data_IF_432293294930
#
_entry.id   IF_432293294930
#
_cell.length_a   1.000
_cell.length_b   1.000
_cell.length_c   1.000
_cell.angle_alpha   90.00
_cell.angle_beta   90.00
_cell.angle_gamma   90.00
#
_symmetry.space_group_name_H-M   'P 1'
#
loop_
_entity.id
_entity.type
_entity.pdbx_description
1 polymer ?
#
# COMPACT_ATOMS: atom_id res chain seq x y z
N UNK A 1 9.52 -16.14 -23.76
CA UNK A 1 8.78 -17.77 -24.04
C UNK A 1 7.20 -17.47 -23.57
N UNK A 2 6.98 -16.71 -22.75
CA UNK A 2 4.94 -16.86 -22.04
C UNK A 2 4.60 -16.39 -23.40
N UNK A 3 4.75 -15.31 -23.99
CA UNK A 3 3.98 -14.33 -25.21
C UNK A 3 3.94 -15.88 -26.26
N UNK A 4 5.19 -16.51 -26.77
CA UNK A 4 5.07 -17.28 -27.56
C UNK A 4 4.71 -18.61 -27.61
N UNK A 5 3.96 -18.72 -26.22
CA UNK A 5 3.52 -20.20 -25.63
C UNK A 5 1.76 -19.66 -25.83
N UNK A 6 1.89 -18.47 -25.14
CA UNK A 6 0.15 -17.90 -25.71
C UNK A 6 -0.23 -17.71 -27.29
N UNK A 7 0.61 -17.48 -27.78
CA UNK A 7 0.45 -16.92 -28.85
C UNK A 7 0.54 -18.67 -29.91
N UNK A 8 1.06 -19.31 -29.77
CA UNK A 8 0.81 -20.93 -30.93
C UNK A 8 -0.54 -21.11 -29.85
N UNK A 9 -0.77 -21.11 -28.33
CA UNK A 9 -2.00 -21.88 -28.07
C UNK A 9 -2.87 -21.39 -29.07
N UNK A 10 -2.78 -19.91 -29.26
CA UNK A 10 -4.04 -19.13 -29.98
C UNK A 10 -3.56 -19.35 -31.50
N UNK A 11 -2.83 -19.83 -32.00
CA UNK A 11 -2.59 -20.13 -33.23
C UNK A 11 -1.85 -21.71 -33.67
N UNK A 12 -2.50 -22.88 -32.95
CA UNK A 12 -2.07 -24.22 -33.20
C UNK A 12 -1.12 -24.44 -34.17
N UNK A 13 -2.15 -23.40 -35.58
CA UNK A 13 -1.46 -24.85 -37.12
C UNK A 13 0.07 -24.09 -36.84
N UNK A 14 -0.07 -22.96 -37.02
CA UNK A 14 1.70 -21.76 -36.98
C UNK A 14 3.09 -22.86 -36.67
N UNK A 15 3.70 -22.99 -37.59
CA UNK A 15 4.83 -23.36 -37.13
C UNK A 15 5.83 -22.43 -36.12
N UNK A 16 7.01 -22.87 -36.02
CA UNK A 16 7.66 -22.38 -34.60
C UNK A 16 8.80 -22.75 -35.13
N UNK A 17 9.23 -23.33 -35.79
CA UNK A 17 10.43 -24.01 -35.68
C UNK A 17 11.35 -23.19 -36.06
N UNK A 18 11.30 -22.05 -36.88
CA UNK A 18 12.08 -20.73 -37.06
C UNK A 18 12.62 -20.21 -35.86
N UNK A 19 11.76 -19.90 -34.51
CA UNK A 19 12.24 -19.28 -33.24
C UNK A 19 12.62 -19.78 -32.32
N UNK A 20 14.05 -19.34 -32.42
CA UNK A 20 15.47 -19.38 -31.37
C UNK A 20 15.33 -18.57 -30.09
N UNK A 21 15.12 -19.41 -29.29
CA UNK A 21 14.94 -18.75 -27.82
C UNK A 21 16.65 -18.84 -26.75
N UNK A 22 17.17 -17.57 -26.86
CA UNK A 22 18.28 -17.83 -26.12
C UNK A 22 17.78 -18.16 -24.69
N UNK A 23 18.84 -19.39 -24.70
CA UNK A 23 18.45 -19.88 -22.85
C UNK A 23 19.87 -19.73 -21.98
N UNK A 24 20.11 -18.82 -20.83
CA UNK A 24 20.82 -19.59 -19.71
C UNK A 24 20.78 -20.11 -18.41
N UNK A 25 21.40 -21.22 -18.51
CA UNK A 25 21.11 -21.93 -17.47
C UNK A 25 22.58 -21.65 -16.38
N UNK A 26 22.34 -21.36 -15.11
CA UNK A 26 23.29 -20.95 -13.97
C UNK A 26 22.57 -22.09 -12.57
N UNK A 27 23.70 -22.77 -13.01
CA UNK A 27 23.65 -23.98 -11.67
C UNK A 27 23.87 -22.94 -10.10
N UNK A 28 23.28 -23.52 -9.29
CA UNK A 28 23.49 -22.42 -7.77
C UNK A 28 23.48 -23.14 -6.64
N UNK A 29 24.12 -24.93 -7.08
CA UNK A 29 24.38 -25.38 -5.71
C UNK A 29 25.61 -25.11 -5.03
N UNK A 30 26.44 -24.21 -5.64
CA UNK A 30 27.89 -23.92 -5.29
C UNK A 30 27.89 -22.61 -4.89
N UNK A 31 26.93 -21.76 -5.47
CA UNK A 31 26.92 -20.47 -5.17
C UNK A 31 26.34 -20.10 -3.53
N UNK A 32 26.75 -18.36 -3.50
CA UNK A 32 26.37 -17.66 -2.36
C UNK A 32 25.07 -17.48 -1.96
N UNK A 33 24.25 -17.74 -0.84
CA UNK A 33 22.72 -17.55 -0.92
C UNK A 33 22.34 -16.68 -1.35
N UNK A 34 22.47 -15.21 -1.86
CA UNK A 34 22.09 -14.53 -2.62
C UNK A 34 22.27 -14.09 -3.83
N UNK A 35 22.86 -15.26 -4.75
CA UNK A 35 23.57 -15.35 -6.07
C UNK A 35 22.42 -15.36 -6.99
N UNK A 36 21.95 -16.24 -6.88
CA UNK A 36 20.28 -16.19 -7.79
C UNK A 36 19.71 -14.86 -7.92
N UNK A 37 19.08 -13.84 -6.68
CA UNK A 37 18.90 -12.99 -6.68
C UNK A 37 19.56 -11.98 -7.51
N UNK A 38 20.99 -11.73 -6.85
CA UNK A 38 21.93 -10.64 -7.83
C UNK A 38 21.96 -11.41 -9.25
N UNK A 39 21.76 -12.42 -9.93
CA UNK A 39 21.53 -12.47 -11.39
C UNK A 39 20.77 -12.54 -12.11
N UNK A 40 19.78 -12.17 -11.26
CA UNK A 40 18.43 -12.07 -11.57
C UNK A 40 18.10 -10.52 -11.46
N UNK A 41 18.73 -9.71 -10.52
CA UNK A 41 18.69 -8.19 -10.90
C UNK A 41 19.69 -7.71 -11.87
N UNK A 42 20.66 -8.20 -11.71
CA UNK A 42 21.75 -7.92 -13.11
C UNK A 42 21.26 -8.20 -14.39
N UNK A 43 20.50 -9.34 -14.60
CA UNK A 43 19.95 -9.50 -15.95
C UNK A 43 18.71 -8.61 -16.11
N UNK A 44 18.22 -8.68 -15.25
CA UNK A 44 17.17 -7.91 -15.45
C UNK A 44 16.63 -6.27 -15.52
N UNK A 45 18.11 -6.00 -15.60
CA UNK A 45 18.12 -4.35 -15.36
C UNK A 45 17.98 -3.52 -17.05
N UNK A 46 17.78 -4.37 -17.74
CA UNK A 46 17.51 -4.06 -19.59
C UNK A 46 15.57 -4.68 -19.37
N UNK A 47 14.94 -5.16 -18.90
CA UNK A 47 13.47 -5.24 -18.54
C UNK A 47 13.12 -4.06 -17.28
N UNK A 48 12.28 -2.78 -17.46
CA UNK A 48 12.08 -2.03 -16.17
C UNK A 48 11.96 -3.12 -15.31
N UNK A 49 12.26 -4.19 -14.14
CA UNK A 49 12.10 -4.53 -13.39
C UNK A 49 12.24 -3.05 -11.57
N UNK A 50 10.99 -2.99 -11.61
CA UNK A 50 10.84 -2.25 -10.20
C UNK A 50 11.61 -3.09 -8.96
N UNK A 51 11.97 -2.15 -8.14
CA UNK A 51 12.11 -2.75 -6.68
C UNK A 51 11.24 -3.63 -5.91
N UNK A 52 9.95 -3.15 -6.11
CA UNK A 52 8.49 -3.91 -6.32
C UNK A 52 8.17 -5.21 -6.60
N UNK A 53 9.04 -5.79 -7.64
CA UNK A 53 9.17 -6.97 -8.08
C UNK A 53 10.01 -8.00 -7.05
N UNK A 54 10.85 -7.49 -6.28
CA UNK A 54 11.60 -8.43 -5.82
C UNK A 54 10.51 -8.52 -3.95
N UNK A 55 9.55 -7.87 -4.06
CA UNK A 55 8.81 -7.88 -2.66
C UNK A 55 8.51 -9.52 -2.67
N UNK A 56 8.28 -10.35 -3.82
CA UNK A 56 7.84 -11.83 -4.03
C UNK A 56 9.25 -12.76 -3.43
N UNK A 57 10.26 -12.02 -2.92
CA UNK A 57 10.93 -12.85 -2.90
C UNK A 57 11.55 -12.49 -0.92
N UNK A 58 11.03 -11.50 -0.78
CA UNK A 58 11.19 -10.89 1.13
C UNK A 58 9.87 -12.02 1.86
N UNK A 59 10.98 -12.98 2.82
CA UNK A 59 10.55 -13.84 3.72
C UNK A 59 9.18 -13.68 4.61
N UNK A 60 9.38 -12.16 4.71
CA UNK A 60 7.97 -11.50 5.74
C UNK A 60 6.67 -11.88 4.37
N UNK A 61 6.90 -11.48 3.43
CA UNK A 61 6.32 -11.62 2.37
C UNK A 61 5.17 -13.01 2.38
N UNK A 62 6.33 -14.18 2.20
CA UNK A 62 5.98 -15.12 2.42
C UNK A 62 4.98 -15.38 3.23
N UNK A 63 5.64 -14.98 4.48
CA UNK A 63 5.17 -15.40 5.68
C UNK A 63 3.79 -14.90 6.09
N UNK A 64 3.23 -13.69 5.43
CA UNK A 64 2.34 -12.92 5.45
C UNK A 64 1.39 -13.62 4.29
N UNK A 65 1.62 -13.85 3.32
CA UNK A 65 0.78 -14.62 2.21
C UNK A 65 0.34 -15.75 2.98
N UNK A 66 1.12 -16.36 3.43
CA UNK A 66 0.81 -18.15 3.87
C UNK A 66 -0.24 -17.80 5.17
N UNK A 67 -0.06 -17.15 6.21
CA UNK A 67 -0.96 -16.87 6.86
C UNK A 67 -2.55 -16.61 6.22
N UNK A 68 -2.43 -15.33 5.38
CA UNK A 68 -3.31 -15.03 4.95
C UNK A 68 -4.13 -15.99 4.02
N UNK A 69 -3.89 -16.89 3.50
CA UNK A 69 -3.84 -18.03 2.91
C UNK A 69 -4.58 -19.23 3.86
N UNK A 70 -4.66 -19.67 4.90
CA UNK A 70 -5.71 -20.32 6.13
C UNK A 70 -6.61 -19.32 6.22
N UNK A 71 -6.22 -18.28 6.20
CA UNK A 71 -7.72 -17.53 7.11
C UNK A 71 -8.60 -16.71 5.36
N UNK A 72 -8.53 -18.03 4.02
CA UNK A 72 -9.34 -17.68 2.63
C UNK A 72 -8.97 -16.53 1.78
N UNK A 73 -7.74 -16.08 2.47
CA UNK A 73 -7.81 -14.29 1.89
C UNK A 73 -6.51 -14.48 0.58
N UNK A 74 -6.58 -14.38 -0.38
CA UNK A 74 -5.86 -13.95 -1.31
C UNK A 74 -5.17 -12.94 -1.30
N UNK A 75 -3.96 -12.80 -1.51
CA UNK A 75 -3.01 -11.97 -1.31
C UNK A 75 -1.76 -12.23 -2.08
N UNK A 76 -1.77 -11.08 -2.64
CA UNK A 76 -1.04 -10.94 -4.27
C UNK A 76 0.55 -10.27 -3.60
N UNK A 77 1.72 -10.94 -4.06
CA UNK A 77 2.90 -10.13 -3.49
C UNK A 77 3.58 -10.01 -5.21
N UNK A 78 3.24 -10.44 -5.91
CA UNK A 78 3.56 -10.76 -7.73
C UNK A 78 2.62 -9.41 -8.50
N UNK A 79 3.13 -8.76 -9.09
CA UNK A 79 2.40 -8.06 -10.38
C UNK A 79 1.46 -9.04 -11.02
N UNK A 80 0.43 -8.72 -10.80
CA UNK A 80 -0.14 -9.64 -12.78
C UNK A 80 -1.49 -8.75 -12.89
N UNK A 81 -1.52 -8.65 -14.03
CA UNK A 81 -2.54 -7.87 -15.02
C UNK A 81 -4.11 -8.27 -15.00
N UNK A 82 -3.82 -9.38 -14.39
CA UNK A 82 -5.57 -10.38 -14.38
C UNK A 82 -5.70 -9.61 -12.79
N UNK A 83 -4.96 -9.44 -11.50
CA UNK A 83 -5.44 -8.94 -10.43
C UNK A 83 -6.41 -8.01 -10.40
N UNK A 84 -7.57 -8.69 -9.20
CA UNK A 84 -9.21 -7.92 -9.35
C UNK A 84 -8.97 -7.88 -7.55
N UNK A 85 -9.16 -6.45 -7.15
CA UNK A 85 -9.46 -6.46 -5.67
C UNK A 85 -10.45 -6.89 -5.41
N UNK A 86 -10.95 -7.66 -4.29
CA UNK A 86 -12.30 -8.04 -3.79
C UNK A 86 -12.51 -8.28 -2.21
N UNK A 87 -13.34 -8.88 -1.34
CA UNK A 87 -13.32 -8.87 -0.20
C UNK A 87 -12.53 -9.11 0.52
N UNK A 88 -11.91 -10.73 -0.66
CA UNK A 88 -11.03 -11.48 0.01
C UNK A 88 -9.64 -11.73 -0.82
N UNK A 89 -9.65 -10.41 -1.56
CA UNK A 89 -8.82 -10.40 -2.65
C UNK A 89 -7.33 -9.05 -2.48
N UNK A 90 -6.59 -8.88 -2.19
CA UNK A 90 -5.94 -7.88 -2.50
C UNK A 90 -4.44 -7.82 -2.35
N UNK A 91 -3.76 -6.98 -2.69
CA UNK A 91 -1.77 -6.61 -3.15
C UNK A 91 -1.41 -6.24 -1.91
N UNK A 92 0.17 -6.41 -2.27
CA UNK A 92 0.77 -5.93 -1.33
C UNK A 92 1.21 -4.15 -1.74
N UNK A 93 0.12 -2.91 -2.43
CA UNK A 93 0.49 -2.34 -2.63
C UNK A 93 -0.46 -1.61 -2.20
N UNK A 94 -1.92 -2.33 -1.94
CA UNK A 94 -2.59 -1.95 -0.85
C UNK A 94 -2.34 -2.02 0.19
N UNK A 95 -2.17 -3.45 1.37
CA UNK A 95 -1.63 -3.78 2.02
C UNK A 95 -0.11 -2.70 2.68
N UNK A 96 0.84 -2.33 1.92
CA UNK A 96 1.39 -1.27 2.27
C UNK A 96 1.05 0.21 2.47
N UNK A 97 -0.14 0.76 1.60
CA UNK A 97 -0.66 1.88 2.04
C UNK A 97 -1.39 1.75 3.34
N UNK A 98 -2.25 0.62 3.20
CA UNK A 98 -2.86 0.56 4.61
C UNK A 98 -2.16 0.61 5.94
N UNK A 99 -1.13 -0.17 6.04
CA UNK A 99 -0.39 -0.51 7.04
C UNK A 99 0.56 0.89 7.45
N UNK A 100 0.89 1.65 6.85
CA UNK A 100 1.28 3.27 6.80
C UNK A 100 0.36 3.69 7.20
N UNK A 101 -0.98 4.14 6.64
CA UNK A 101 -2.02 4.60 7.38
C UNK A 101 -2.08 3.88 9.14
N UNK A 102 -2.16 3.01 8.64
CA UNK A 102 -2.22 2.34 10.63
C UNK A 102 -1.01 2.60 11.45
N UNK A 103 -0.04 2.87 10.64
CA UNK A 103 1.34 3.33 11.69
C UNK A 103 1.37 4.32 12.35
N UNK A 104 0.47 4.91 12.63
CA UNK A 104 0.55 6.35 13.44
C UNK A 104 2.01 7.72 12.87
N UNK A 105 2.63 7.47 12.10
CA UNK A 105 3.67 7.55 11.24
C UNK A 105 3.39 8.58 10.15
N UNK A 106 3.25 9.85 10.02
CA UNK A 106 2.83 11.19 9.27
C UNK A 106 4.05 10.81 8.19
N UNK A 107 5.39 10.71 8.46
CA UNK A 107 6.26 10.64 7.78
C UNK A 107 6.37 9.76 6.61
N UNK A 108 6.22 8.60 6.74
CA UNK A 108 5.82 6.99 6.23
C UNK A 108 4.40 7.08 5.11
N UNK A 109 3.38 7.76 5.79
CA UNK A 109 1.99 8.03 4.96
C UNK A 109 2.48 9.18 4.07
N UNK A 110 3.30 10.28 3.80
CA UNK A 110 3.85 11.39 3.13
C UNK A 110 4.77 10.81 2.61
N UNK A 111 5.62 9.93 2.43
CA UNK A 111 5.93 9.01 1.50
C UNK A 111 5.49 8.39 0.45
N UNK A 112 4.54 7.68 1.07
CA UNK A 112 3.88 6.93 -0.13
C UNK A 112 2.44 7.42 -0.61
N UNK A 113 2.14 8.90 0.05
CA UNK A 113 1.59 9.82 -1.46
C UNK A 113 2.02 10.30 -2.20
N UNK A 114 3.36 10.15 -2.06
CA UNK A 114 4.23 11.27 -2.75
C UNK A 114 4.56 9.57 -3.90
N UNK A 115 4.44 8.53 -3.70
CA UNK A 115 4.73 7.31 -4.28
C UNK A 115 5.25 6.09 -3.80
N UNK A 116 3.93 5.06 -3.69
CA UNK A 116 4.17 3.84 -3.12
C UNK A 116 5.85 3.47 -3.67
N UNK A 117 6.35 3.42 -4.58
CA UNK A 117 7.67 2.89 -5.27
C UNK A 117 9.15 3.10 -4.72
N UNK A 118 8.83 4.26 -3.64
CA UNK A 118 10.15 4.73 -2.79
C UNK A 118 10.28 4.51 -1.97
N UNK A 119 8.80 3.06 -1.10
CA UNK A 119 9.08 2.50 -0.58
C UNK A 119 9.81 1.41 -0.25
N UNK A 120 10.09 0.75 -1.55
CA UNK A 120 10.13 -0.61 -2.54
C UNK A 120 11.85 -0.12 -2.56
N UNK A 121 12.35 0.93 -2.83
CA UNK A 121 13.88 1.19 -2.78
C UNK A 121 14.86 0.76 -1.92
N UNK A 122 14.59 0.22 -0.76
CA UNK A 122 15.24 -0.43 0.78
C UNK A 122 14.26 -1.48 1.05
N UNK A 123 14.18 -2.58 0.88
CA UNK A 123 13.88 -3.93 1.33
C UNK A 123 14.36 -4.26 2.48
N UNK A 124 15.57 -4.26 2.66
CA UNK A 124 16.03 -4.52 3.90
C UNK A 124 16.06 -4.03 4.65
N UNK A 125 15.55 -2.46 5.07
CA UNK A 125 15.40 -1.39 5.96
C UNK A 125 14.67 -0.40 5.52
N UNK A 126 14.54 0.74 6.20
CA UNK A 126 13.80 1.91 5.79
C UNK A 126 12.24 1.79 6.66
N UNK A 127 11.19 2.54 5.98
CA UNK A 127 9.89 2.32 6.20
C UNK A 127 9.57 0.87 5.53
N UNK A 128 10.07 0.31 4.92
CA UNK A 128 9.44 -0.77 4.18
C UNK A 128 10.05 -1.82 5.79
N UNK A 129 10.50 -2.30 6.11
CA UNK A 129 10.99 -3.25 7.26
C UNK A 129 10.24 -2.89 8.36
N UNK A 130 10.08 -1.50 8.47
CA UNK A 130 9.28 -0.78 9.67
C UNK A 130 7.40 -1.04 9.76
N UNK A 131 6.95 -1.45 8.39
CA UNK A 131 5.36 -1.84 8.14
C UNK A 131 5.29 -2.97 8.09
N UNK A 132 6.78 -3.92 7.43
CA UNK A 132 6.73 -5.59 7.11
C UNK A 132 7.77 -6.09 8.18
N UNK A 133 7.72 -6.07 9.27
CA UNK A 133 8.34 -6.92 9.87
C UNK A 133 8.09 -7.99 10.80
N UNK A 134 8.83 -9.15 11.54
CA UNK A 134 8.02 -10.21 12.09
C UNK A 134 7.28 -9.98 13.12
N UNK A 135 6.54 -9.07 14.03
CA UNK A 135 5.49 -8.63 14.67
C UNK A 135 4.47 -8.21 13.67
N UNK A 136 4.35 -8.02 12.51
CA UNK A 136 2.87 -7.54 11.80
C UNK A 136 2.70 -9.33 11.24
N UNK A 137 1.50 -9.51 11.66
CA UNK A 137 0.53 -10.71 11.41
C UNK A 137 -0.37 -10.61 9.96
N UNK A 138 -0.39 -11.35 9.01
CA UNK A 138 -1.80 -11.63 8.21
C UNK A 138 -2.75 -11.23 8.35
N UNK A 139 -3.60 -11.33 9.65
CA UNK A 139 -4.53 -11.41 10.40
C UNK A 139 -4.70 -10.00 10.43
N UNK A 140 -3.73 -9.14 11.26
CA UNK A 140 -3.44 -7.66 11.44
C UNK A 140 -3.61 -6.70 10.08
N UNK A 141 -2.90 -7.86 9.26
CA UNK A 141 -3.19 -6.47 7.60
C UNK A 141 -4.38 -6.83 6.78
N UNK A 142 -4.55 -7.91 7.23
CA UNK A 142 -6.37 -7.76 6.85
C UNK A 142 -7.10 -7.38 7.52
N UNK A 143 -7.20 -7.11 8.66
CA UNK A 143 -7.74 -5.83 9.46
C UNK A 143 -7.88 -4.34 9.11
N UNK A 144 -6.81 -4.42 8.61
CA UNK A 144 -6.23 -2.53 8.44
C UNK A 144 -6.45 -2.45 6.98
N UNK A 145 -6.40 -3.55 5.91
CA UNK A 145 -7.00 -2.96 4.73
C UNK A 145 -8.38 -3.41 4.95
N UNK A 146 -8.86 -3.98 5.45
CA UNK A 146 -10.61 -3.99 5.69
C UNK A 146 -11.37 -2.65 6.15
N UNK A 147 -9.99 -1.78 7.12
CA UNK A 147 -10.42 -0.61 8.12
C UNK A 147 -10.16 0.49 7.02
N UNK A 148 -9.34 0.29 6.11
CA UNK A 148 -8.75 1.49 4.93
C UNK A 148 -9.80 1.16 4.05
N UNK A 149 -9.76 0.57 3.43
CA UNK A 149 -11.58 0.33 2.85
C UNK A 149 -12.87 0.98 3.43
N UNK A 150 -12.98 0.31 4.07
CA UNK A 150 -14.17 1.27 4.88
C UNK A 150 -13.95 3.09 4.88
N UNK A 151 -12.79 3.61 5.26
CA UNK A 151 -12.54 4.64 5.52
C UNK A 151 -12.60 5.81 4.17
N UNK A 152 -12.21 4.74 3.14
CA UNK A 152 -11.88 4.97 1.49
C UNK A 152 -13.49 5.04 0.90
N UNK A 153 -13.98 3.88 1.08
CA UNK A 153 -15.92 4.57 1.03
C UNK A 153 -16.54 5.26 1.17
N UNK A 154 -16.40 5.54 2.31
CA UNK A 154 -16.95 6.99 3.49
C UNK A 154 -16.69 8.05 2.61
N UNK A 155 -15.18 8.29 2.41
CA UNK A 155 -14.66 9.41 2.18
C UNK A 155 -15.33 9.71 0.40
N UNK A 156 -14.74 8.61 -0.53
CA UNK A 156 -15.40 8.79 -1.53
C UNK A 156 -17.25 9.37 -1.76
N UNK A 157 -17.60 8.67 -0.84
CA UNK A 157 -19.32 8.94 -0.48
C UNK A 157 -19.07 10.52 -0.23
N UNK A 158 -18.46 11.01 0.65
CA UNK A 158 -18.35 12.59 1.42
C UNK A 158 -17.95 13.27 -0.20
N UNK A 159 -17.13 12.58 -0.59
CA UNK A 159 -16.82 13.48 -1.89
C UNK A 159 -17.93 13.51 -3.19
N UNK A 160 -18.51 12.59 -3.11
CA UNK A 160 -19.72 12.74 -4.00
C UNK A 160 -21.14 13.68 -3.93
N UNK A 161 -20.76 13.92 -2.32
CA UNK A 161 -22.14 14.41 -2.26
C UNK A 161 -21.83 16.20 -2.15
N UNK A 162 -20.29 16.50 -2.58
CA UNK A 162 -20.16 17.60 -3.52
C UNK A 162 -20.58 17.90 -4.56
N UNK A 163 -21.17 19.34 -4.62
CA UNK A 163 -21.70 19.69 -6.05
C UNK A 163 -20.82 19.61 -6.63
N UNK A 164 -19.22 20.45 -6.81
CA UNK A 164 -18.31 20.40 -7.47
C UNK A 164 -17.41 19.35 -7.52
N UNK A 165 -16.74 19.69 -8.81
CA UNK A 165 -15.46 18.96 -8.34
C UNK A 165 -13.86 19.81 -8.20
N UNK A 166 -14.16 21.02 -7.67
CA UNK A 166 -13.63 21.92 -7.24
C UNK A 166 -13.26 22.48 -5.99
N UNK A 167 -12.41 23.24 -5.72
CA UNK A 167 -12.59 24.41 -4.08
C UNK A 167 -11.54 22.95 -3.07
N UNK A 168 -11.92 24.18 -2.01
CA UNK A 168 -10.91 23.71 -0.83
C UNK A 168 -10.98 22.31 -0.17
N UNK A 169 -12.71 22.21 0.30
CA UNK A 169 -13.26 20.60 0.33
C UNK A 169 -13.05 19.51 0.15
N UNK A 170 -13.20 19.63 -1.65
CA UNK A 170 -12.88 18.94 -2.68
C UNK A 170 -11.70 18.25 -2.22
N UNK A 171 -10.40 19.65 -2.72
CA UNK A 171 -9.62 19.36 -2.40
C UNK A 171 -8.52 18.51 -0.91
N UNK A 172 -9.27 18.64 -0.30
CA UNK A 172 -9.00 17.86 1.31
C UNK A 172 -9.17 16.83 0.79
N UNK A 173 -10.21 16.29 0.56
CA UNK A 173 -10.88 15.03 0.27
C UNK A 173 -9.97 14.18 -0.50
N UNK A 174 -9.59 14.65 -1.45
CA UNK A 174 -9.09 14.11 -2.47
C UNK A 174 -7.17 13.89 -2.58
N UNK A 175 -7.12 15.23 -2.08
CA UNK A 175 -5.32 15.07 -2.10
C UNK A 175 -5.21 14.82 -0.83
N UNK A 176 -5.97 14.71 0.38
CA UNK A 176 -5.85 14.21 1.74
C UNK A 176 -6.36 13.41 2.24
N UNK A 177 -6.56 12.53 1.68
CA UNK A 177 -6.86 11.03 1.42
C UNK A 177 -6.42 10.01 2.41
N UNK A 178 -4.88 10.10 2.24
CA UNK A 178 -3.98 9.30 3.09
C UNK A 178 -3.81 10.14 4.08
N UNK A 179 -3.49 11.13 4.51
CA UNK A 179 -3.82 12.05 6.10
C UNK A 179 -5.15 11.65 6.85
N UNK A 180 -6.33 11.46 5.80
CA UNK A 180 -7.38 11.35 6.67
C UNK A 180 -7.27 10.16 6.78
N UNK A 181 -7.20 8.87 6.10
CA UNK A 181 -6.97 7.28 6.79
C UNK A 181 -5.99 7.37 7.77
N UNK A 182 -4.94 8.16 7.97
CA UNK A 182 -3.95 8.60 9.34
C UNK A 182 -4.61 8.90 10.34
N UNK A 183 -5.25 10.08 10.06
CA UNK A 183 -6.16 10.89 11.49
C UNK A 183 -7.27 9.72 12.16
N UNK A 184 -8.10 8.84 10.67
CA UNK A 184 -9.28 8.12 11.05
C UNK A 184 -8.79 7.04 12.26
N UNK A 185 -7.59 6.25 11.52
CA UNK A 185 -7.00 4.93 11.95
C UNK A 185 -6.07 5.59 13.27
N UNK A 186 -5.39 6.83 13.52
CA UNK A 186 -4.83 7.22 14.98
C UNK A 186 -5.65 7.09 16.03
N UNK A 187 -7.13 8.02 15.40
CA UNK A 187 -8.29 8.14 16.47
C UNK A 187 -8.87 6.47 16.83
N UNK A 188 -9.52 5.96 15.91
CA UNK A 188 -9.68 4.54 16.26
C UNK A 188 -8.26 3.34 16.84
N UNK A 189 -7.34 3.74 17.38
CA UNK A 189 -6.23 3.38 18.23
C UNK A 189 -5.87 2.03 16.97
N UNK A 190 -5.98 2.05 15.99
CA UNK A 190 -5.55 0.54 15.27
C UNK A 190 -4.24 0.53 15.46
N UNK A 191 -2.90 1.08 15.73
CA UNK A 191 -2.15 0.51 16.28
C UNK A 191 -2.10 -0.19 17.43
N UNK A 192 -2.53 0.19 18.29
CA UNK A 192 -2.97 -0.13 19.70
C UNK A 192 -3.56 -1.58 19.80
N UNK A 193 -4.28 -2.06 19.09
CA UNK A 193 -4.69 -3.25 19.02
C UNK A 193 -4.00 -4.00 18.47
N UNK A 194 -3.36 -3.87 17.33
CA UNK A 194 -2.39 -5.02 16.85
C UNK A 194 -0.99 -5.41 17.79
N UNK A 195 -0.93 -4.16 19.02
CA UNK A 195 0.12 -4.57 19.79
C UNK A 195 -0.50 -5.80 20.96
N UNK A 196 -1.65 -6.09 20.93
CA UNK A 196 -2.14 -6.81 21.38
C UNK A 196 -2.76 -8.98 20.89
N UNK A 197 -1.73 -8.62 19.65
CA UNK A 197 -2.00 -10.13 18.67
C UNK A 197 -3.51 -10.44 18.13
N UNK A 198 -4.10 -9.69 18.27
CA UNK A 198 -6.32 -10.00 17.94
C UNK A 198 -6.64 -9.43 16.85
N UNK A 199 -7.76 -10.20 16.40
CA UNK A 199 -8.00 -9.77 15.02
C UNK A 199 -9.10 -8.53 15.69
N UNK A 200 -9.19 -7.17 14.75
CA UNK A 200 -10.03 -6.20 15.28
C UNK A 200 -10.87 -6.00 14.10
N UNK A 201 -11.66 -5.57 14.64
CA UNK A 201 -13.14 -4.38 13.86
C UNK A 201 -13.88 -3.71 14.68
N UNK A 202 -13.80 -2.43 13.35
CA UNK A 202 -14.60 -1.15 14.21
C UNK A 202 -15.78 -1.04 13.89
N UNK A 203 -16.93 -0.88 14.58
CA UNK A 203 -18.43 -0.99 13.50
C UNK A 203 -18.61 0.61 13.11
N UNK A 204 -19.45 0.43 11.84
CA UNK A 204 -19.67 1.58 10.59
C UNK A 204 -19.19 3.01 11.65
N UNK A 205 -21.10 2.82 12.48
CA UNK A 205 -20.79 3.86 13.50
C UNK A 205 -19.74 4.73 13.50
N UNK A 206 -19.09 3.44 14.53
CA UNK A 206 -17.59 4.41 14.88
C UNK A 206 -16.49 4.89 13.97
N UNK A 207 -16.31 4.39 12.89
CA UNK A 207 -15.65 4.70 12.10
C UNK A 207 -16.17 5.58 11.20
N UNK A 208 -17.37 5.95 11.00
CA UNK A 208 -18.22 7.05 10.37
C UNK A 208 -18.13 8.08 11.38
N UNK A 209 -18.23 8.12 12.67
CA UNK A 209 -17.88 9.19 14.00
C UNK A 209 -16.78 9.84 13.59
N UNK A 210 -15.48 8.85 13.95
CA UNK A 210 -14.18 9.61 13.83
C UNK A 210 -13.70 9.81 12.63
N UNK A 211 -14.04 9.58 11.66
CA UNK A 211 -13.96 10.13 10.18
C UNK A 211 -14.50 11.38 10.29
N UNK A 212 -15.75 11.26 10.73
CA UNK A 212 -16.22 12.80 10.68
C UNK A 212 -15.88 13.99 11.56
N UNK A 213 -14.93 13.64 12.50
CA UNK A 213 -14.28 14.45 13.16
C UNK A 213 -13.13 14.79 13.08
N UNK A 214 -12.49 13.93 12.48
CA UNK A 214 -11.21 13.58 11.97
C UNK A 214 -11.01 14.87 10.43
N UNK A 215 -11.93 15.05 9.78
CA UNK A 215 -12.07 16.02 8.54
C UNK A 215 -12.21 17.42 9.08
N UNK A 216 -13.10 17.42 9.91
CA UNK A 216 -13.92 18.36 10.48
C UNK A 216 -12.72 19.05 11.05
N UNK A 217 -11.53 18.71 11.80
CA UNK A 217 -10.46 18.97 12.14
C UNK A 217 -9.55 19.28 11.56
N UNK A 218 -9.04 18.45 10.49
CA UNK A 218 -8.20 18.59 9.39
C UNK A 218 -8.68 19.80 8.36
N UNK A 219 -9.95 20.28 7.60
CA UNK A 219 -10.47 21.33 7.21
C UNK A 219 -10.23 22.94 8.13
N UNK A 220 -10.45 22.41 9.24
CA UNK A 220 -10.23 23.71 10.20
C UNK A 220 -8.72 24.23 10.46
N UNK A 221 -7.50 23.31 11.17
CA UNK A 221 -6.02 23.18 10.58
C UNK A 221 -5.82 24.05 9.35
N UNK A 222 -6.00 23.29 8.35
CA UNK A 222 -5.71 23.83 7.07
C UNK A 222 -6.26 25.05 6.83
N UNK A 223 -7.10 25.56 7.21
CA UNK A 223 -7.92 26.78 6.71
C UNK A 223 -7.28 28.27 7.97
N UNK A 224 -7.08 27.50 9.08
CA UNK A 224 -6.22 28.56 9.98
C UNK A 224 -4.45 28.74 9.96
N UNK A 225 -3.85 27.63 8.78
CA UNK A 225 -2.83 27.73 8.83
C UNK A 225 -2.33 27.53 7.11
N UNK A 226 -2.98 27.26 6.59
CA UNK A 226 -2.62 27.01 4.84
C UNK A 226 -3.50 27.16 4.29
N UNK A 227 -4.04 28.44 4.57
CA UNK A 227 -5.23 29.28 3.76
C UNK A 227 -4.61 29.05 2.03
N UNK A 228 -3.29 29.41 2.21
CA UNK A 228 -2.54 29.67 0.43
C UNK A 228 -1.65 28.77 0.10
N UNK A 229 -1.74 27.42 0.76
CA UNK A 229 -1.14 26.65 0.37
C UNK A 229 -2.14 25.62 -0.65
N UNK A 230 -1.16 25.13 -2.11
CA UNK A 230 -1.97 24.26 -2.73
C UNK A 230 -2.11 22.97 -1.78
N UNK A 231 -3.36 22.37 -1.57
CA UNK A 231 -3.22 20.93 -1.05
C UNK A 231 -2.53 19.97 -2.05
N UNK A 232 -2.65 19.92 -3.15
CA UNK A 232 -1.59 18.73 -3.71
C UNK A 232 -0.31 18.76 -3.53
N UNK A 233 0.53 19.53 -3.10
CA UNK A 233 1.69 20.09 -2.32
C UNK A 233 1.95 19.59 -1.39
N UNK A 234 0.85 20.46 -0.54
CA UNK A 234 0.90 20.49 0.97
C UNK A 234 1.52 18.79 1.23
N UNK A 235 -0.19 18.14 1.29
CA UNK A 235 0.13 16.64 1.23
C UNK A 235 1.18 16.00 0.62
N UNK A 236 2.88 16.24 -0.20
CA UNK A 236 3.37 15.48 -0.03
C UNK A 236 4.90 16.41 0.71
N UNK A 237 4.41 17.36 1.39
CA UNK A 237 5.33 17.46 1.88
C UNK A 237 5.58 17.33 3.77
N UNK A 238 6.20 16.35 4.18
CA UNK A 238 6.57 15.64 5.34
C UNK A 238 6.34 16.69 6.84
N UNK A 239 7.12 17.63 6.18
CA UNK A 239 7.11 18.37 7.59
C UNK A 239 5.68 19.32 8.11
N UNK A 240 5.01 19.90 6.59
CA UNK A 240 3.61 20.21 7.00
C UNK A 240 2.83 19.56 7.30
N UNK A 241 2.98 18.32 6.74
CA UNK A 241 1.87 17.14 7.20
C UNK A 241 2.12 16.43 8.31
N UNK A 242 3.51 16.50 8.86
CA UNK A 242 3.59 16.20 10.33
C UNK A 242 3.13 17.30 11.67
N UNK A 243 3.28 18.60 11.08
CA UNK A 243 2.51 19.78 11.77
C UNK A 243 1.40 20.10 11.97
N UNK A 244 0.89 19.26 10.57
CA UNK A 244 -0.76 19.63 10.72
C UNK A 244 -1.57 18.29 11.76
N UNK A 245 -0.98 16.98 11.32
CA UNK A 245 -1.26 15.69 12.28
C UNK A 245 -0.65 16.00 13.78
N UNK A 246 0.37 16.33 14.23
CA UNK A 246 0.67 16.63 15.66
C UNK A 246 0.08 17.62 16.33
N UNK A 247 -0.98 18.74 15.71
CA UNK A 247 -2.03 20.08 15.96
C UNK A 247 -2.92 19.21 15.93
N UNK A 248 -3.75 18.59 14.83
CA UNK A 248 -5.22 17.13 15.66
C UNK A 248 -4.91 16.58 16.86
N UNK A 249 -3.62 15.75 16.74
CA UNK A 249 -3.56 14.56 17.86
C UNK A 249 -3.48 14.90 18.94
N UNK A 250 -3.15 16.11 19.49
CA UNK A 250 -2.62 17.06 20.60
C UNK A 250 -4.49 17.26 21.26
N UNK A 251 -5.12 17.54 20.12
CA UNK A 251 -6.55 17.67 20.59
C UNK A 251 -7.75 16.47 20.60
N UNK A 252 -7.07 15.24 20.42
CA UNK A 252 -7.44 13.93 20.58
C UNK A 252 -7.60 13.57 22.28
#
# INVERSE_FOLDING_TARGET
VSTIGRFKKSNPETSMDSIKVPLRVIQLAEAPVNFGTEVTRANNRQNKIENRDFVSQDPEQIRIQSELRMEGIDYSIMRSETFSASDTTFDVDEALVSLACASGNCSIVTQVKGGVGKIYENLEGGYYKTLFNPNVTGVYVNCVVKLNRKIEKIRNAETSKLGSYSGKDYGTLVHGNRMIALLVMSGLKAKDVFAKGETFSFPDEEVEKVFSQSLLRLKETLAENYSDNTLGSLFKNSTKCNAVYNKIMATV
#
